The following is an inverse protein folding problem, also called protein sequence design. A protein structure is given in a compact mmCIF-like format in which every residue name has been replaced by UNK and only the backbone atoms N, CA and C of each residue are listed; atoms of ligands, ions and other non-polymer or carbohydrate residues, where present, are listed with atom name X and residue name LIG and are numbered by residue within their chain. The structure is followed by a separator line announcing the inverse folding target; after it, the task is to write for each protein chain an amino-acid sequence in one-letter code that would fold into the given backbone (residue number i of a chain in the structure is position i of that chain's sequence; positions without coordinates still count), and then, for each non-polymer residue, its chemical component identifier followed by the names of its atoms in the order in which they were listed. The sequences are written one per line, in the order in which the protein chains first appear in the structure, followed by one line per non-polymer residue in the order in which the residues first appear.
data_IF_623240402303
#
_entry.id   IF_623240402303
#
_cell.length_a   1.000
_cell.length_b   1.000
_cell.length_c   1.000
_cell.angle_alpha   90.00
_cell.angle_beta   90.00
_cell.angle_gamma   90.00
#
_symmetry.space_group_name_H-M   'P 1'
#
loop_
_entity.id
_entity.type
_entity.pdbx_description
1 polymer ?
#
# COMPACT_ATOMS: atom_id res chain seq x y z
N UNK A 1 8.70 -0.99 12.94
CA UNK A 1 9.12 -1.84 11.95
C UNK A 1 10.68 -2.65 12.01
N UNK A 2 11.00 -3.61 12.17
CA UNK A 2 12.31 -4.02 11.82
C UNK A 2 12.37 -5.36 10.62
N UNK A 3 13.48 -5.51 10.11
CA UNK A 3 13.73 -6.15 8.74
C UNK A 3 15.15 -7.11 8.98
N UNK A 4 14.99 -7.85 8.50
CA UNK A 4 16.38 -8.31 8.51
C UNK A 4 17.88 -7.76 9.92
N UNK A 5 17.49 -7.43 10.90
CA UNK A 5 18.42 -6.71 11.75
C UNK A 5 17.87 -5.07 11.93
N UNK A 6 17.75 -4.44 10.69
CA UNK A 6 17.80 -3.51 10.60
C UNK A 6 16.05 -2.60 10.43
N UNK A 7 16.18 -1.83 11.59
CA UNK A 7 15.34 -0.92 12.09
C UNK A 7 14.84 0.17 10.74
N UNK A 8 13.21 0.03 10.57
CA UNK A 8 12.68 1.01 9.45
C UNK A 8 12.07 2.02 10.09
N UNK A 9 12.73 3.16 9.93
CA UNK A 9 12.66 4.36 10.28
C UNK A 9 11.45 5.50 9.76
N UNK A 10 11.63 4.87 8.41
CA UNK A 10 10.37 5.64 7.74
C UNK A 10 9.88 5.09 6.87
N UNK A 11 7.97 5.21 6.62
CA UNK A 11 7.63 4.63 5.67
C UNK A 11 7.97 4.46 4.34
N UNK A 12 8.84 5.05 3.65
CA UNK A 12 9.54 5.12 2.47
C UNK A 12 10.76 3.89 2.39
N UNK A 13 11.39 3.60 3.37
CA UNK A 13 11.86 2.44 3.82
C UNK A 13 11.37 1.37 3.81
N UNK A 14 9.95 1.41 4.58
CA UNK A 14 9.16 0.34 4.48
C UNK A 14 9.18 -0.21 3.07
N UNK A 15 8.63 0.40 2.06
CA UNK A 15 7.70 0.29 0.72
C UNK A 15 9.19 0.21 -0.27
N UNK A 16 10.22 0.56 -0.08
CA UNK A 16 11.26 0.33 -0.47
C UNK A 16 11.79 -1.13 -0.24
N UNK A 17 11.71 -1.83 0.57
CA UNK A 17 11.94 -3.19 1.15
C UNK A 17 10.60 -4.20 0.32
N UNK A 18 9.44 -3.60 0.53
CA UNK A 18 8.58 -4.15 -0.11
C UNK A 18 8.25 -4.21 -1.68
N UNK A 19 8.89 -3.20 -2.28
CA UNK A 19 9.43 -2.83 -3.77
C UNK A 19 10.37 -4.33 -4.67
N UNK A 20 11.10 -4.22 -3.20
CA UNK A 20 12.61 -4.91 -3.95
C UNK A 20 12.14 -6.68 -3.56
N UNK A 21 11.38 -6.62 -2.04
CA UNK A 21 10.84 -8.32 -2.26
C UNK A 21 9.71 -8.57 -3.17
N UNK A 22 9.17 -7.97 -3.74
CA UNK A 22 7.94 -8.18 -4.64
C UNK A 22 8.78 -8.61 -5.73
N UNK A 23 9.64 -8.00 -6.38
CA UNK A 23 10.35 -7.81 -7.33
C UNK A 23 11.64 -9.23 -7.45
N UNK A 24 11.86 -9.50 -6.36
CA UNK A 24 12.75 -10.90 -6.55
C UNK A 24 12.29 -11.71 -5.49
N UNK A 25 11.79 -12.09 -4.37
CA UNK A 25 11.30 -13.14 -3.57
C UNK A 25 9.54 -12.80 -3.52
N UNK A 26 8.65 -13.59 -4.18
CA UNK A 26 7.06 -13.59 -4.04
C UNK A 26 6.72 -13.82 -2.61
N UNK A 27 7.44 -14.85 -2.22
CA UNK A 27 7.09 -15.52 -0.53
C UNK A 27 7.53 -14.43 0.49
N UNK A 28 8.70 -14.45 0.33
CA UNK A 28 9.45 -13.65 1.74
C UNK A 28 8.54 -11.73 1.07
N UNK A 29 8.03 -11.81 0.33
CA UNK A 29 7.29 -10.10 -0.55
C UNK A 29 5.80 -9.96 0.29
N UNK A 30 5.30 -11.99 0.59
CA UNK A 30 3.90 -11.95 1.67
C UNK A 30 3.96 -12.21 3.03
N UNK A 31 5.62 -12.58 3.24
CA UNK A 31 5.87 -13.12 4.72
C UNK A 31 6.18 -11.17 5.51
N UNK A 32 7.23 -10.37 4.60
CA UNK A 32 7.08 -9.06 5.03
C UNK A 32 5.61 -8.31 5.26
N UNK A 33 4.92 -8.60 4.19
CA UNK A 33 3.53 -7.85 4.16
C UNK A 33 2.48 -8.31 5.38
N UNK A 34 2.86 -9.84 5.62
CA UNK A 34 1.90 -10.02 7.10
C UNK A 34 2.78 -9.19 8.28
N UNK A 35 4.02 -8.90 8.13
CA UNK A 35 4.56 -8.32 9.59
C UNK A 35 4.34 -6.91 9.35
N UNK A 36 4.01 -6.18 8.16
CA UNK A 36 3.25 -4.79 8.36
C UNK A 36 2.06 -4.74 8.69
N UNK A 37 1.70 -5.67 8.59
CA UNK A 37 -0.32 -5.89 9.31
C UNK A 37 -0.19 -5.85 10.83
N UNK A 38 0.37 -6.92 10.53
CA UNK A 38 0.80 -7.13 12.21
C UNK A 38 1.36 -5.40 13.31
N UNK A 39 2.76 -4.55 12.67
CA UNK A 39 2.71 -3.36 13.04
C UNK A 39 1.84 -2.27 13.22
N UNK A 40 0.90 -2.59 12.04
CA UNK A 40 0.02 -1.54 12.16
C UNK A 40 -1.26 -1.90 13.13
N UNK A 41 -1.44 -3.38 13.49
CA UNK A 41 -2.15 -3.45 14.51
C UNK A 41 -1.76 -3.26 16.03
N UNK A 42 -0.52 -3.16 16.28
CA UNK A 42 0.30 -2.81 17.55
C UNK A 42 0.47 -1.25 17.63
N UNK A 43 0.75 -0.28 16.42
CA UNK A 43 1.02 1.30 16.40
C UNK A 43 -0.34 1.80 16.33
N UNK A 44 -1.33 1.30 16.01
CA UNK A 44 -2.26 2.00 15.75
C UNK A 44 -3.55 1.81 16.99
N UNK A 45 -3.97 2.20 17.76
CA UNK A 45 -4.80 2.50 19.04
C UNK A 45 -6.27 1.94 18.62
N UNK A 46 -6.42 2.67 17.21
CA UNK A 46 -7.90 2.07 16.68
C UNK A 46 -8.25 1.38 15.67
N UNK A 47 -7.35 0.35 15.62
CA UNK A 47 -7.27 -0.70 14.51
C UNK A 47 -7.46 -1.82 15.72
N UNK A 48 -8.47 -2.85 15.95
CA UNK A 48 -8.16 -3.89 16.88
C UNK A 48 -8.56 -5.19 16.05
N UNK A 49 -8.68 -5.47 14.60
CA UNK A 49 -8.91 -6.78 14.23
C UNK A 49 -7.48 -6.83 12.92
N UNK A 50 -7.05 -8.03 12.90
CA UNK A 50 -6.57 -8.26 11.65
C UNK A 50 -6.98 -7.84 10.11
N UNK A 51 -8.32 -7.90 9.94
CA UNK A 51 -8.93 -7.56 9.11
C UNK A 51 -9.37 -6.16 8.28
N UNK A 52 -9.25 -5.51 9.39
CA UNK A 52 -8.48 -3.70 9.57
C UNK A 52 -7.53 -3.64 9.15
N UNK A 53 -6.56 -4.01 9.41
CA UNK A 53 -4.87 -4.03 9.78
C UNK A 53 -4.59 -4.36 8.23
N UNK A 54 -4.99 -5.49 7.88
CA UNK A 54 -5.02 -5.84 6.28
C UNK A 54 -5.61 -4.67 5.17
N UNK A 55 -7.13 -4.27 5.49
CA UNK A 55 -7.81 -3.63 5.05
C UNK A 55 -6.74 -2.19 4.73
N UNK A 56 -6.04 -1.44 5.51
CA UNK A 56 -5.36 -0.57 5.81
C UNK A 56 -3.94 -0.77 5.45
N UNK A 57 -3.21 -2.18 5.79
CA UNK A 57 -1.69 -2.36 4.45
C UNK A 57 -2.08 -2.27 3.36
N UNK A 58 -3.32 -2.81 2.61
CA UNK A 58 -3.86 -2.79 1.14
C UNK A 58 -3.30 -1.32 0.40
N UNK A 59 -4.76 -0.68 1.52
CA UNK A 59 -4.79 0.32 0.52
C UNK A 59 -3.57 1.67 0.73
N UNK A 60 -2.51 1.21 1.41
CA UNK A 60 -1.62 2.06 1.86
C UNK A 60 -0.31 1.42 0.76
N UNK A 61 -0.66 0.36 0.60
CA UNK A 61 0.71 -0.04 -0.32
C UNK A 61 -0.03 0.34 -2.02
N UNK A 62 -1.42 0.13 -1.90
CA UNK A 62 -2.60 0.82 -2.83
C UNK A 62 -1.98 2.06 -3.65
N UNK A 63 -1.87 2.69 -2.61
CA UNK A 63 -1.69 4.09 -2.56
C UNK A 63 -0.35 4.22 -3.04
N UNK A 64 0.75 3.68 -2.43
CA UNK A 64 2.05 3.86 -2.65
C UNK A 64 2.99 3.68 -3.84
N UNK A 65 2.04 2.63 -4.38
CA UNK A 65 2.43 2.06 -5.62
C UNK A 65 2.01 3.18 -6.66
N UNK A 66 0.85 4.29 -6.75
CA UNK A 66 0.70 5.13 -7.45
C UNK A 66 1.61 6.31 -7.76
N UNK A 67 2.93 6.20 -7.21
CA UNK A 67 3.81 7.02 -6.93
C UNK A 67 5.07 6.93 -7.98
N UNK A 68 4.94 5.59 -7.79
CA UNK A 68 5.88 4.74 -9.00
C UNK A 68 5.30 4.31 -10.69
N UNK A 69 6.08 3.44 -11.80
CA UNK A 69 5.54 3.81 -13.28
C UNK A 69 4.81 2.22 -13.07
N UNK A 70 4.26 2.20 -13.97
CA UNK A 70 3.16 1.57 -14.17
C UNK A 70 3.80 -0.16 -13.84
N UNK A 71 4.81 -0.46 -14.79
CA UNK A 71 5.53 -2.21 -14.21
C UNK A 71 5.51 -2.02 -12.73
N UNK A 72 6.04 -1.28 -11.88
CA UNK A 72 6.09 -1.40 -10.42
C UNK A 72 5.06 -1.35 -9.92
N UNK A 73 3.63 -0.59 -10.29
CA UNK A 73 2.78 -0.57 -9.67
C UNK A 73 2.14 -2.07 -9.70
N UNK A 74 2.41 -2.52 -11.39
CA UNK A 74 1.39 -4.00 -11.49
C UNK A 74 1.99 -5.07 -10.54
N UNK A 75 3.77 -5.05 -10.33
CA UNK A 75 4.22 -5.66 -9.31
C UNK A 75 3.62 -5.71 -7.89
N UNK A 76 3.46 -4.32 -7.43
CA UNK A 76 2.79 -4.50 -6.56
C UNK A 76 1.38 -4.91 -6.30
N UNK A 77 0.94 -4.52 -7.41
CA UNK A 77 -0.46 -4.91 -6.72
C UNK A 77 -0.85 -6.81 -7.09
N UNK A 78 -0.15 -7.03 -8.03
CA UNK A 78 -0.35 -8.55 -8.54
C UNK A 78 0.17 -9.46 -6.99
N UNK A 79 1.13 -9.06 -6.57
CA UNK A 79 1.82 -9.35 -4.86
C UNK A 79 0.86 -8.93 -3.74
N UNK A 80 0.42 -7.96 -3.80
CA UNK A 80 -0.23 -7.79 -2.42
C UNK A 80 -1.63 -7.72 -2.86
N UNK A 81 -2.25 -8.36 -3.52
CA UNK A 81 -3.69 -8.37 -3.88
C UNK A 81 -4.07 -7.05 -3.47
N UNK A 82 -3.63 -5.71 -3.82
CA UNK A 82 -4.08 -4.32 -3.67
C UNK A 82 -4.73 -3.67 -5.04
N UNK A 83 -5.07 -2.50 -4.77
CA UNK A 83 -5.46 -1.31 -5.95
C UNK A 83 -5.23 -0.08 -5.10
N UNK A 84 -5.72 0.89 -6.39
CA UNK A 84 -5.27 2.08 -5.74
C UNK A 84 -6.67 2.86 -4.88
N UNK A 85 -6.27 3.41 -3.61
CA UNK A 85 -7.99 3.04 -3.03
C UNK A 85 -8.62 3.74 -3.58
N UNK A 86 -8.16 5.63 -4.47
CA UNK A 86 -9.06 6.48 -4.73
C UNK A 86 -9.30 6.34 -6.68
N UNK A 87 -8.50 4.95 -7.42
CA UNK A 87 -8.21 4.88 -8.85
C UNK A 87 -8.33 3.45 -8.73
N UNK A 88 -8.87 2.96 -8.70
CA UNK A 88 -8.99 1.31 -8.63
C UNK A 88 -7.80 1.16 -9.01
N UNK A 89 -7.85 -0.17 -9.91
CA UNK A 89 -6.72 -1.10 -11.13
C UNK A 89 -6.03 -0.42 -11.39
N UNK A 90 -6.17 0.88 -12.35
CA UNK A 90 -5.67 1.71 -13.78
C UNK A 90 -5.33 2.99 -13.39
N UNK A 91 -4.38 2.91 -12.37
CA UNK A 91 -4.43 4.21 -11.74
C UNK A 91 -3.81 5.34 -13.19
N UNK A 92 -3.03 5.01 -14.23
CA UNK A 92 -2.25 5.19 -14.95
C UNK A 92 -3.46 5.71 -15.97
N UNK A 93 -4.50 4.88 -16.16
CA UNK A 93 -5.28 5.58 -17.48
C UNK A 93 -5.99 6.75 -16.91
N UNK A 94 -5.93 7.43 -15.58
CA UNK A 94 -7.10 8.32 -15.36
C UNK A 94 -6.07 9.67 -15.67
N UNK A 95 -7.08 10.36 -16.19
CA UNK A 95 -6.82 12.21 -16.03
C UNK A 95 -6.66 12.60 -15.28
N UNK A 96 -6.24 13.93 -15.79
CA UNK A 96 -6.26 15.44 -14.44
C UNK A 96 -7.55 15.36 -14.49
N UNK A 97 -8.48 15.86 -15.24
CA UNK A 97 -9.89 16.15 -14.98
C UNK A 97 -11.02 14.92 -14.29
N UNK A 98 -10.64 13.71 -14.45
CA UNK A 98 -11.37 12.41 -13.40
C UNK A 98 -10.55 12.33 -12.19
N UNK A 99 -9.39 13.09 -12.28
CA UNK A 99 -8.64 12.91 -10.84
C UNK A 99 -9.00 14.18 -9.92
N UNK A 100 -9.51 15.04 -10.61
CA UNK A 100 -10.26 16.02 -10.10
C UNK A 100 -11.74 15.85 -9.61
N UNK A 101 -12.15 15.78 -10.55
CA UNK A 101 -13.81 14.94 -10.12
C UNK A 101 -13.61 13.79 -8.66
N UNK A 102 -12.74 12.86 -9.20
CA UNK A 102 -12.45 11.85 -8.05
C UNK A 102 -12.10 12.37 -6.71
N UNK A 103 -11.48 13.81 -6.85
CA UNK A 103 -10.37 14.29 -5.43
C UNK A 103 -12.42 15.11 -4.78
N UNK A 104 -13.03 15.72 -5.48
CA UNK A 104 -14.24 16.10 -4.98
C UNK A 104 -15.19 15.36 -4.35
N UNK A 105 -15.67 14.12 -5.27
CA UNK A 105 -16.23 13.05 -4.94
C UNK A 105 -15.83 12.54 -3.73
N UNK A 106 -14.62 12.18 -3.10
CA UNK A 106 -13.87 12.12 -1.60
C UNK A 106 -13.92 13.04 -0.78
N UNK A 107 -13.62 14.26 -1.19
CA UNK A 107 -13.74 15.39 -0.39
C UNK A 107 -15.10 15.81 0.26
N UNK A 108 -15.98 15.38 -0.47
CA UNK A 108 -17.52 16.13 -0.45
C UNK A 108 -18.03 14.89 0.78
N UNK A 109 -17.25 13.47 1.31
CA UNK A 109 -17.61 12.37 1.73
C UNK A 109 -17.38 12.66 3.16
N UNK A 110 -16.62 13.37 3.15
CA UNK A 110 -15.48 13.53 4.47
C UNK A 110 -16.08 14.70 5.35
N UNK A 111 -17.10 15.34 5.41
CA UNK A 111 -18.07 16.00 5.87
C UNK A 111 -18.85 15.56 6.59
#
# INVERSE_FOLDING_TARGET
MEYNGKKLNTIGQVFEVAINLAKTDKKEAQDFFKQYIQFILEDNDKVNTIEEAERIAKSNFGYFAGYFNQEVCDIIYNTYQCSHPIFGDKPFEVNSEDAYKKGLEVGSKLK
#
